data_IF_576741540209
#
_entry.id   IF_576741540209
#
_cell.length_a   1.000
_cell.length_b   1.000
_cell.length_c   1.000
_cell.angle_alpha   90.00
_cell.angle_beta   90.00
_cell.angle_gamma   90.00
#
_symmetry.space_group_name_H-M   'P 1'
#
loop_
_entity.id
_entity.type
_entity.pdbx_description
1 polymer ?
#
# COMPACT_ATOMS: atom_id res chain seq x y z
N UNK A 1 -1.02 -9.57 13.25
CA UNK A 1 -1.45 -8.23 13.31
C UNK A 1 -2.44 -8.10 12.24
N UNK A 2 -2.38 -8.38 10.71
CA UNK A 2 -2.94 -8.38 9.58
C UNK A 2 -4.69 -8.80 9.89
N UNK A 3 -4.96 -9.78 10.71
CA UNK A 3 -6.11 -10.38 10.98
C UNK A 3 -6.85 -9.97 12.05
N UNK A 4 -6.06 -9.06 12.86
CA UNK A 4 -6.68 -8.32 14.26
C UNK A 4 -7.10 -7.08 13.56
N UNK A 5 -6.34 -6.53 12.61
CA UNK A 5 -6.94 -5.03 11.84
C UNK A 5 -7.88 -5.09 11.01
N UNK A 6 -8.13 -6.58 9.71
CA UNK A 6 -8.65 -6.34 8.65
C UNK A 6 -9.69 -7.63 9.09
N UNK A 7 -9.38 -8.46 9.74
CA UNK A 7 -10.35 -9.65 10.21
C UNK A 7 -10.25 -10.76 9.32
N UNK A 8 -8.95 -10.59 8.32
CA UNK A 8 -8.22 -12.40 7.93
C UNK A 8 -7.31 -12.38 7.40
N UNK A 9 -6.42 -13.12 7.33
CA UNK A 9 -4.91 -13.54 7.45
C UNK A 9 -4.70 -12.52 5.60
N UNK A 10 -3.62 -12.32 5.78
CA UNK A 10 -2.90 -11.50 4.12
C UNK A 10 -2.73 -12.68 3.55
N UNK A 11 -2.93 -12.62 1.83
CA UNK A 11 -2.99 -13.77 1.30
C UNK A 11 -1.74 -13.94 0.84
N UNK A 12 -0.72 -13.33 0.39
CA UNK A 12 0.80 -13.82 0.16
C UNK A 12 1.53 -12.80 1.05
N UNK A 13 2.57 -13.74 1.56
CA UNK A 13 3.99 -12.89 1.81
C UNK A 13 5.02 -13.60 1.31
N UNK A 14 6.14 -12.71 0.37
CA UNK A 14 6.97 -13.18 -0.09
C UNK A 14 7.90 -12.25 0.38
N UNK A 15 9.53 -12.86 0.95
CA UNK A 15 10.50 -12.26 1.33
C UNK A 15 11.57 -12.35 0.31
N UNK A 16 12.35 -11.60 -0.37
CA UNK A 16 13.68 -11.60 -1.15
C UNK A 16 14.68 -10.84 -0.62
N UNK A 17 15.97 -11.14 -0.36
CA UNK A 17 16.86 -10.62 0.82
C UNK A 17 15.59 -9.71 1.84
N UNK A 18 16.36 -8.41 2.26
CA UNK A 18 15.94 -7.68 3.04
C UNK A 18 14.69 -7.06 2.71
N UNK A 19 13.78 -7.47 1.68
CA UNK A 19 12.42 -6.75 1.44
C UNK A 19 11.45 -8.00 1.92
N UNK A 20 10.33 -7.16 2.04
CA UNK A 20 9.15 -8.12 2.19
C UNK A 20 7.40 -7.51 1.45
N UNK A 21 7.05 -8.54 0.58
CA UNK A 21 6.35 -7.75 -0.08
C UNK A 21 4.91 -8.63 0.28
N UNK A 22 3.80 -7.73 0.52
CA UNK A 22 2.47 -8.73 1.32
C UNK A 22 1.15 -7.97 0.38
N UNK A 23 0.39 -9.09 -0.12
CA UNK A 23 -0.25 -8.85 -1.19
C UNK A 23 -1.66 -9.38 -0.70
N UNK A 24 -3.10 -8.50 -0.34
CA UNK A 24 -3.75 -8.45 -0.04
C UNK A 24 -4.91 -8.05 -1.33
N UNK A 25 -5.45 -9.43 -1.78
CA UNK A 25 -7.10 -9.43 -2.71
C UNK A 25 -7.96 -8.79 -2.26
N UNK A 26 -8.67 -7.88 -2.50
CA UNK A 26 -9.91 -7.73 -2.05
C UNK A 26 -10.04 -7.28 -0.26
N UNK A 27 -8.68 -6.10 -0.54
CA UNK A 27 -8.34 -5.17 0.57
C UNK A 27 -9.62 -4.46 1.24
N UNK A 28 -9.94 -5.06 2.48
CA UNK A 28 -11.11 -4.69 3.07
C UNK A 28 -11.79 -3.27 3.40
N UNK A 29 -10.72 -2.87 3.53
CA UNK A 29 -10.92 -0.81 3.81
C UNK A 29 -10.98 -0.31 2.64
N UNK A 30 -10.67 -0.90 1.28
CA UNK A 30 -11.41 -0.09 -0.21
C UNK A 30 -12.27 -0.57 -0.58
N UNK A 31 -12.95 -2.28 0.58
CA UNK A 31 -14.35 -2.36 0.08
C UNK A 31 -15.42 -1.61 0.12
N UNK A 32 -15.99 -0.90 -1.22
CA UNK A 32 -17.30 -0.25 -1.22
C UNK A 32 -16.32 1.65 -1.89
N UNK A 33 -15.41 1.72 -1.97
CA UNK A 33 -14.56 2.29 -3.07
C UNK A 33 -14.81 2.04 -4.17
N UNK A 34 -15.43 3.22 -5.39
CA UNK A 34 -14.90 2.65 -6.97
C UNK A 34 -13.89 2.26 -7.65
N UNK A 35 -14.56 1.29 -8.42
CA UNK A 35 -13.32 0.96 -8.71
C UNK A 35 -12.25 1.98 -9.76
N UNK A 36 -11.45 1.87 -9.67
CA UNK A 36 -10.06 2.63 -10.41
C UNK A 36 -10.74 2.85 -12.19
N UNK A 37 -11.27 3.55 -12.19
CA UNK A 37 -11.50 4.23 -13.90
C UNK A 37 -10.38 4.79 -14.56
N UNK A 38 -9.64 5.85 -14.29
CA UNK A 38 -8.42 6.21 -15.04
C UNK A 38 -6.83 6.04 -15.02
N UNK A 39 -6.84 4.96 -13.83
CA UNK A 39 -5.42 4.79 -13.68
C UNK A 39 -5.45 3.80 -13.18
N UNK A 40 -4.00 2.84 -13.76
CA UNK A 40 -3.89 1.24 -13.12
C UNK A 40 -3.93 1.19 -12.20
N UNK A 41 -3.29 1.77 -11.10
CA UNK A 41 -2.69 1.86 -9.55
C UNK A 41 -2.83 3.69 -8.93
N UNK A 42 -2.94 3.21 -7.74
CA UNK A 42 -2.55 4.36 -6.55
C UNK A 42 -1.41 3.81 -6.04
N UNK A 43 -0.55 5.09 -5.48
CA UNK A 43 0.56 4.06 -4.49
C UNK A 43 1.13 5.47 -3.70
N UNK A 44 1.52 4.69 -2.46
CA UNK A 44 1.97 6.00 -1.41
C UNK A 44 3.20 6.79 -1.50
N UNK A 45 4.26 6.19 -2.54
CA UNK A 45 5.39 7.23 -3.12
C UNK A 45 5.37 8.52 -3.64
N UNK A 46 5.55 9.14 -3.25
CA UNK A 46 5.75 10.27 -4.61
C UNK A 46 6.78 10.65 -5.42
N UNK A 47 5.94 10.24 -7.03
CA UNK A 47 6.91 9.59 -8.05
C UNK A 47 8.47 10.88 -7.83
N UNK A 48 9.28 10.25 -7.85
CA UNK A 48 10.91 10.91 -7.71
C UNK A 48 11.21 10.91 -9.40
N UNK A 49 11.05 12.08 -9.93
CA UNK A 49 11.34 12.67 -11.52
C UNK A 49 12.25 11.56 -12.08
N UNK A 50 10.72 11.57 -13.21
CA UNK A 50 11.42 10.98 -14.35
C UNK A 50 10.80 11.45 -15.54
N UNK A 51 11.32 12.14 -16.72
CA UNK A 51 10.40 12.89 -17.66
C UNK A 51 9.97 12.21 -18.51
N UNK A 52 8.38 12.01 -18.91
CA UNK A 52 8.44 11.02 -19.84
C UNK A 52 7.50 9.32 -19.66
N UNK A 53 6.64 9.50 -18.26
CA UNK A 53 5.06 8.68 -18.09
C UNK A 53 4.14 9.40 -18.04
N UNK A 54 3.17 10.08 -19.04
CA UNK A 54 1.86 10.30 -18.58
C UNK A 54 1.93 8.98 -17.94
N UNK A 55 1.49 8.87 -17.00
CA UNK A 55 -0.06 8.52 -16.41
C UNK A 55 0.92 7.88 -14.75
N UNK A 56 0.46 8.74 -14.09
CA UNK A 56 0.73 8.42 -12.37
C UNK A 56 -0.75 9.48 -12.00
N UNK A 57 -1.30 9.55 -12.53
CA UNK A 57 -3.08 10.31 -11.65
C UNK A 57 -3.06 10.15 -10.13
N UNK A 58 -2.55 11.27 -9.55
CA UNK A 58 -3.44 11.32 -8.43
C UNK A 58 -4.74 11.04 -8.70
N UNK A 59 -5.13 10.07 -7.71
CA UNK A 59 -6.76 9.96 -8.09
C UNK A 59 -7.81 11.00 -6.97
N UNK A 60 -8.14 12.05 -8.20
CA UNK A 60 -9.10 13.12 -6.89
C UNK A 60 -9.81 12.25 -6.33
N UNK A 61 -10.29 12.05 -4.76
CA UNK A 61 -11.23 11.86 -3.92
C UNK A 61 -12.40 11.65 -4.30
N UNK A 62 -13.15 10.72 -4.66
CA UNK A 62 -14.44 10.50 -4.99
C UNK A 62 -15.19 11.00 -3.52
N UNK A 63 -14.62 11.04 -2.86
CA UNK A 63 -15.56 11.91 -1.37
C UNK A 63 -14.33 12.43 -0.50
N UNK A 64 -14.57 12.27 0.83
CA UNK A 64 -13.76 12.58 2.09
C UNK A 64 -12.77 12.14 2.03
N UNK A 65 -12.46 10.81 1.50
CA UNK A 65 -11.13 9.93 1.47
C UNK A 65 -11.79 9.30 0.17
N UNK A 66 -9.47 9.27 -0.44
CA UNK A 66 -9.40 8.67 -1.67
C UNK A 66 -9.15 7.16 -1.44
N UNK A 67 -8.62 6.48 -2.21
CA UNK A 67 -7.59 5.28 -1.99
C UNK A 67 -6.30 5.69 -1.67
N UNK A 68 -5.85 6.67 -1.74
CA UNK A 68 -4.41 6.76 -1.32
C UNK A 68 -4.61 6.92 -0.07
N UNK A 69 -5.49 8.17 0.47
CA UNK A 69 -5.38 8.34 2.01
C UNK A 69 -5.48 6.42 3.07
N UNK A 70 -5.98 6.00 2.80
CA UNK A 70 -6.44 4.09 3.29
C UNK A 70 -5.02 3.85 2.95
N UNK A 71 -4.31 3.93 1.84
CA UNK A 71 -2.93 3.34 1.55
C UNK A 71 -2.23 3.85 2.80
N UNK A 72 -2.10 4.99 2.64
CA UNK A 72 -1.32 6.17 4.15
C UNK A 72 -1.79 5.60 5.08
N UNK A 73 -2.52 5.14 5.46
CA UNK A 73 -3.13 4.96 6.87
C UNK A 73 -2.31 3.86 6.79
N UNK A 74 -2.67 2.54 6.50
CA UNK A 74 -2.55 1.68 6.10
C UNK A 74 -0.88 1.49 6.39
N UNK A 75 -0.12 1.81 5.80
CA UNK A 75 1.49 2.31 5.48
C UNK A 75 1.96 2.66 7.34
N UNK A 76 0.97 3.11 7.75
CA UNK A 76 1.29 3.72 9.06
C UNK A 76 1.29 3.07 10.31
N UNK A 77 0.04 2.06 9.77
CA UNK A 77 0.09 1.04 10.79
C UNK A 77 1.23 -0.13 10.87
N UNK A 78 1.38 -0.27 9.43
CA UNK A 78 2.30 -1.35 9.19
C UNK A 78 3.33 -1.06 10.31
N UNK A 79 4.05 0.12 9.81
CA UNK A 79 5.65 1.17 10.39
C UNK A 79 5.35 1.14 11.43
N UNK A 80 4.15 1.37 12.15
CA UNK A 80 4.14 1.68 13.95
C UNK A 80 4.01 -0.08 14.57
N UNK A 81 3.52 -0.92 13.63
CA UNK A 81 3.51 -2.31 14.55
C UNK A 81 5.02 -3.11 14.17
N UNK A 82 5.75 -2.38 13.10
CA UNK A 82 7.10 -3.48 12.79
C UNK A 82 8.01 -2.08 13.73
N UNK A 83 7.97 -0.72 13.95
CA UNK A 83 9.08 -0.35 14.75
C UNK A 83 9.33 -1.16 16.04
N UNK A 84 9.20 -2.06 17.01
CA UNK A 84 9.95 -2.60 17.94
C UNK A 84 10.88 -3.36 17.28
N UNK A 85 10.50 -4.11 16.28
CA UNK A 85 12.00 -4.89 15.12
C UNK A 85 12.76 -4.44 14.64
N UNK A 86 12.99 -3.07 14.56
CA UNK A 86 14.22 -1.96 13.85
C UNK A 86 14.68 -2.12 14.87
N UNK A 87 15.87 -2.35 15.35
CA UNK A 87 16.89 -1.91 16.25
C UNK A 87 17.51 -0.53 15.53
N UNK A 88 18.77 -0.68 14.69
CA UNK A 88 19.30 0.48 13.84
C UNK A 88 18.89 0.89 12.57
N UNK A 89 18.02 -0.28 12.04
CA UNK A 89 17.41 -0.38 11.17
C UNK A 89 16.59 0.62 10.52
N UNK A 90 16.26 0.76 9.15
CA UNK A 90 16.07 1.74 8.69
C UNK A 90 14.22 1.19 8.29
N UNK A 91 13.18 1.30 8.01
CA UNK A 91 12.34 1.07 7.32
C UNK A 91 11.10 1.94 6.42
N UNK A 92 11.55 1.33 5.01
CA UNK A 92 10.32 2.33 4.31
C UNK A 92 9.59 1.30 4.10
N UNK A 93 8.50 1.36 4.04
CA UNK A 93 7.18 0.96 3.93
C UNK A 93 6.39 2.07 2.19
N UNK A 94 5.68 1.03 1.40
CA UNK A 94 5.22 1.64 0.31
C UNK A 94 3.85 0.82 0.09
N UNK A 95 2.67 1.64 -0.08
CA UNK A 95 1.29 0.59 -0.35
C UNK A 95 1.02 1.17 -1.85
N UNK A 96 0.39 0.22 -2.66
CA UNK A 96 -0.23 0.30 -3.92
C UNK A 96 -1.30 -0.48 -4.16
N UNK A 97 -2.45 0.07 -4.44
CA UNK A 97 -3.49 -0.16 -5.53
C UNK A 97 -3.80 -0.55 -6.58
N UNK A 98 -4.21 -1.82 -7.11
CA UNK A 98 -4.97 -1.84 -8.61
C UNK A 98 -5.67 -1.67 -9.41
N UNK A 99 -6.23 -1.21 -10.18
CA UNK A 99 -7.34 -1.44 -10.97
C UNK A 99 -7.79 -2.72 -10.62
N UNK A 100 -7.69 -3.93 -10.33
CA UNK A 100 -8.07 -4.87 -10.82
C UNK A 100 -8.12 -5.60 -9.71
N UNK A 101 -7.97 -4.59 -8.04
CA UNK A 101 -8.46 -4.91 -7.00
C UNK A 101 -7.48 -5.81 -5.65
N UNK A 102 -6.38 -5.27 -6.37
CA UNK A 102 -5.20 -6.00 -5.57
C UNK A 102 -4.52 -5.18 -4.54
N UNK A 103 -4.17 -4.99 -3.60
CA UNK A 103 -3.22 -3.95 -2.87
C UNK A 103 -2.22 -4.74 -2.54
N UNK A 104 -1.22 -4.21 -2.57
CA UNK A 104 0.59 -4.56 -2.42
C UNK A 104 1.18 -3.56 -1.18
N UNK A 105 1.67 -4.23 -0.43
CA UNK A 105 2.52 -3.57 0.57
C UNK A 105 3.68 -3.96 0.46
N UNK A 106 5.09 -3.18 0.62
CA UNK A 106 6.51 -3.38 0.45
C UNK A 106 7.16 -2.95 1.18
N UNK A 107 7.86 -3.52 2.27
CA UNK A 107 8.67 -2.97 3.54
C UNK A 107 9.69 -3.39 3.91
N UNK A 108 10.82 -2.33 2.97
CA UNK A 108 12.24 -2.36 2.73
C UNK A 108 13.15 -2.25 3.81
N UNK A 109 13.85 -3.22 4.66
CA UNK A 109 14.55 -3.23 5.71
C UNK A 109 16.11 -2.72 5.27
N UNK A 110 15.94 -2.11 4.33
CA UNK A 110 17.95 -1.96 3.94
C UNK A 110 17.93 -0.57 4.31
#
# INVERSE_FOLDING_TARGET
MWKAIFGKKVDSIKAIDSIYHLSDNDFRWLQGFPQLKGSDRVQTLASSEGEGSKDGYAEEPVGPVSHRDVLLYTVGIIKGATHPLLDESSLAVTGTHTKEGETFFTLDFR
#
